data_IF_636732786027
#
_entry.id   IF_636732786027
#
_cell.length_a   1.000
_cell.length_b   1.000
_cell.length_c   1.000
_cell.angle_alpha   90.00
_cell.angle_beta   90.00
_cell.angle_gamma   90.00
#
_symmetry.space_group_name_H-M   'P 1'
#
loop_
_entity.id
_entity.type
_entity.pdbx_description
1 polymer ?
#
# COMPACT_ATOMS: atom_id res chain seq x y z
N UNK A 1 21.12 -17.40 2.43
CA UNK A 1 22.47 -16.69 3.14
C UNK A 1 22.36 -17.20 4.39
N UNK A 2 23.34 -17.89 5.30
CA UNK A 2 23.13 -18.23 6.64
C UNK A 2 24.94 -17.62 7.06
N UNK A 3 24.61 -16.30 8.52
CA UNK A 3 25.52 -16.19 9.04
C UNK A 3 25.49 -16.99 10.35
N UNK A 4 26.64 -17.11 10.89
CA UNK A 4 26.78 -17.82 12.13
C UNK A 4 26.08 -17.02 13.15
N UNK A 5 25.21 -17.75 14.05
CA UNK A 5 24.61 -17.25 15.55
C UNK A 5 23.54 -16.14 14.80
N UNK A 6 22.75 -16.60 13.45
CA UNK A 6 21.47 -15.97 13.01
C UNK A 6 20.02 -16.45 14.01
N UNK A 7 19.81 -15.47 14.44
CA UNK A 7 18.43 -15.30 14.77
C UNK A 7 17.02 -15.00 13.91
N UNK A 8 16.02 -16.12 14.47
CA UNK A 8 14.67 -15.46 13.14
C UNK A 8 13.61 -15.08 13.94
N UNK A 9 12.88 -14.58 13.31
CA UNK A 9 12.01 -13.72 13.60
C UNK A 9 10.52 -13.94 13.39
N UNK A 10 9.56 -14.68 14.14
CA UNK A 10 8.26 -14.93 13.71
C UNK A 10 7.43 -13.59 14.45
N UNK A 11 6.18 -13.09 13.10
CA UNK A 11 5.16 -12.02 13.81
C UNK A 11 4.11 -12.48 14.70
N UNK A 12 3.65 -11.92 15.58
CA UNK A 12 2.29 -12.48 16.01
C UNK A 12 1.51 -11.06 15.60
N UNK A 13 0.70 -11.35 14.67
CA UNK A 13 -1.10 -10.71 14.35
C UNK A 13 -2.17 -10.49 14.89
N UNK A 14 -2.72 -9.18 14.98
CA UNK A 14 -3.88 -8.76 15.52
C UNK A 14 -5.03 -9.74 14.71
N UNK A 15 -5.92 -10.88 15.57
CA UNK A 15 -6.59 -11.26 14.59
C UNK A 15 -8.29 -10.12 14.29
N UNK A 16 -8.25 -8.98 14.60
CA UNK A 16 -9.26 -8.31 14.80
C UNK A 16 -8.87 -6.67 13.62
N UNK A 17 -10.53 -6.68 12.85
CA UNK A 17 -10.05 -5.41 12.36
C UNK A 17 -9.89 -3.88 12.96
N UNK A 18 -10.15 -3.44 14.45
CA UNK A 18 -9.69 -2.54 15.27
C UNK A 18 -9.74 -2.86 16.53
N UNK A 19 -8.69 -2.99 17.05
CA UNK A 19 -8.84 -3.01 18.86
C UNK A 19 -7.74 -2.52 19.36
N UNK A 20 -7.58 -2.20 20.43
CA UNK A 20 -6.90 -1.48 21.67
C UNK A 20 -5.98 -2.45 22.01
N UNK A 21 -4.99 -2.46 22.03
CA UNK A 21 -3.55 -3.40 22.62
C UNK A 21 -3.98 -2.79 24.07
N UNK A 22 -4.33 -3.78 25.21
CA UNK A 22 -4.15 -3.11 26.79
C UNK A 22 -3.01 -3.66 27.28
N UNK A 23 -2.64 -5.03 26.88
CA UNK A 23 -1.52 -5.51 27.24
C UNK A 23 -0.46 -6.88 26.42
N UNK A 24 0.41 -7.14 26.58
CA UNK A 24 1.22 -8.15 25.77
C UNK A 24 1.60 -9.21 27.12
N UNK A 25 1.30 -9.96 27.01
CA UNK A 25 1.92 -11.64 28.13
C UNK A 25 2.40 -12.34 27.22
N UNK A 26 4.21 -11.91 27.19
CA UNK A 26 4.93 -12.97 26.21
C UNK A 26 5.83 -13.60 27.55
N UNK A 27 5.49 -13.71 29.01
CA UNK A 27 6.32 -14.41 29.89
C UNK A 27 6.12 -16.18 29.45
N UNK A 28 5.21 -16.88 28.48
CA UNK A 28 5.38 -18.38 28.40
C UNK A 28 6.29 -18.39 27.28
N UNK A 29 6.22 -17.57 26.64
CA UNK A 29 7.13 -17.54 25.06
C UNK A 29 8.96 -17.28 25.32
N UNK A 30 8.88 -16.67 26.37
CA UNK A 30 10.13 -16.08 26.95
C UNK A 30 11.04 -17.37 27.80
N UNK A 31 9.75 -18.01 28.27
CA UNK A 31 10.45 -19.09 29.51
C UNK A 31 10.72 -20.24 28.53
N UNK A 32 10.67 -20.34 26.87
CA UNK A 32 10.81 -21.41 26.27
C UNK A 32 12.50 -21.29 25.94
N UNK A 33 13.27 -22.48 26.12
CA UNK A 33 14.70 -22.31 25.32
C UNK A 33 14.96 -21.80 24.06
N UNK A 34 15.86 -21.20 24.30
CA UNK A 34 16.27 -21.04 22.75
C UNK A 34 15.05 -19.86 22.23
N UNK A 35 14.76 -18.93 23.06
CA UNK A 35 14.32 -18.10 22.37
C UNK A 35 14.79 -16.83 23.46
N UNK A 36 14.82 -15.79 22.69
CA UNK A 36 16.07 -14.60 22.89
C UNK A 36 15.06 -13.38 23.31
N UNK A 37 14.32 -13.22 22.69
CA UNK A 37 13.77 -11.68 22.83
C UNK A 37 12.03 -11.60 22.40
N UNK A 38 11.21 -10.97 22.99
CA UNK A 38 9.74 -10.28 22.52
C UNK A 38 9.63 -8.75 22.06
N UNK A 39 10.11 -8.31 20.83
CA UNK A 39 9.94 -6.83 20.76
C UNK A 39 8.39 -6.40 20.56
N UNK A 40 7.79 -5.53 21.39
CA UNK A 40 6.41 -4.95 21.24
C UNK A 40 6.34 -3.65 20.34
N UNK A 41 5.30 -3.12 20.12
CA UNK A 41 5.52 -2.10 19.40
C UNK A 41 5.34 -0.72 20.48
N UNK A 42 5.25 -1.06 21.49
CA UNK A 42 5.35 0.05 22.60
C UNK A 42 6.90 0.49 22.25
N UNK A 43 7.71 -0.57 22.45
CA UNK A 43 8.99 -0.21 22.62
C UNK A 43 9.68 0.07 21.00
N UNK A 44 9.17 -0.66 20.00
CA UNK A 44 10.05 -0.37 19.20
C UNK A 44 9.73 1.28 18.33
N UNK A 45 8.64 1.75 18.94
CA UNK A 45 8.27 3.23 18.83
C UNK A 45 9.31 4.05 19.19
N UNK A 46 9.62 3.71 20.51
CA UNK A 46 10.64 4.82 21.43
C UNK A 46 11.93 5.07 20.45
N UNK A 47 12.18 3.81 19.79
CA UNK A 47 13.82 4.06 19.12
C UNK A 47 13.65 4.00 17.69
N UNK A 48 12.32 4.27 16.89
CA UNK A 48 12.31 4.80 15.53
C UNK A 48 11.52 5.56 15.26
N UNK A 49 11.72 5.94 13.80
CA UNK A 49 11.38 7.32 13.41
C UNK A 49 9.85 6.56 13.09
N UNK A 50 8.53 7.08 12.38
CA UNK A 50 7.54 6.25 11.91
C UNK A 50 8.20 6.46 10.24
N UNK A 51 7.36 5.18 9.39
CA UNK A 51 7.93 5.39 7.80
C UNK A 51 6.94 6.05 7.39
N UNK A 52 8.07 6.16 6.26
CA UNK A 52 7.27 7.47 4.96
C UNK A 52 6.07 6.87 4.46
N UNK A 53 5.00 7.98 4.20
CA UNK A 53 3.76 7.62 3.17
C UNK A 53 4.13 8.37 2.29
N UNK A 54 2.66 8.22 1.12
CA UNK A 54 2.71 8.90 0.09
C UNK A 54 2.14 10.24 -0.14
N UNK A 55 1.82 10.43 1.56
CA UNK A 55 1.55 11.64 2.04
C UNK A 55 1.91 12.52 3.26
N UNK A 56 2.48 13.26 3.28
CA UNK A 56 2.86 13.68 4.42
C UNK A 56 1.80 14.32 5.38
N UNK A 57 1.15 13.46 6.27
CA UNK A 57 0.20 13.61 6.98
C UNK A 57 0.62 13.34 8.24
N UNK A 58 1.14 14.41 9.35
CA UNK A 58 1.54 14.32 10.84
C UNK A 58 0.84 13.89 11.60
N UNK A 59 -0.52 13.46 11.38
CA UNK A 59 -0.97 13.14 12.71
C UNK A 59 -1.36 11.36 12.28
N UNK A 60 -1.31 10.87 10.83
CA UNK A 60 -0.99 9.64 10.47
C UNK A 60 0.11 9.13 10.35
N UNK A 61 0.60 8.36 12.17
CA UNK A 61 1.96 7.65 11.52
C UNK A 61 1.79 6.03 11.26
N UNK A 62 2.74 5.89 10.55
CA UNK A 62 2.85 4.39 9.79
C UNK A 62 3.86 3.95 10.64
N UNK A 63 3.59 2.62 11.32
CA UNK A 63 4.63 2.18 12.26
C UNK A 63 4.86 0.52 11.88
N UNK A 64 5.99 -0.02 12.25
CA UNK A 64 6.07 -1.30 11.71
C UNK A 64 5.75 -2.56 12.42
N UNK A 65 5.20 -2.30 13.72
CA UNK A 65 4.69 -2.80 14.82
C UNK A 65 3.41 -2.11 15.11
N UNK A 66 2.23 -2.63 15.38
CA UNK A 66 1.10 -1.75 16.05
C UNK A 66 1.28 -1.22 16.97
N UNK A 67 1.45 0.06 17.84
CA UNK A 67 1.69 0.82 19.36
C UNK A 67 -0.26 1.19 19.42
N UNK A 68 -0.51 0.86 20.93
CA UNK A 68 -1.96 1.64 21.55
C UNK A 68 -3.00 0.65 21.19
N UNK A 69 -3.02 0.92 19.59
CA UNK A 69 -4.47 0.11 18.84
C UNK A 69 -3.67 -1.09 17.37
N UNK A 70 -4.66 -1.88 17.26
CA UNK A 70 -4.24 -2.81 15.93
C UNK A 70 -5.64 -2.24 15.16
N UNK A 71 -5.22 -1.80 14.21
CA UNK A 71 -6.16 -1.56 12.65
C UNK A 71 -6.86 -2.17 11.47
N UNK A 72 -5.99 -3.01 11.78
CA UNK A 72 -6.63 -3.83 10.30
C UNK A 72 -6.61 -5.93 11.07
N UNK A 73 -7.09 -6.65 10.83
CA UNK A 73 -6.67 -8.16 11.13
C UNK A 73 -5.31 -8.75 10.30
N UNK A 74 -4.75 -8.94 11.01
CA UNK A 74 -3.14 -9.22 10.61
C UNK A 74 -2.19 -8.07 10.46
N UNK A 75 -2.26 -7.35 10.88
CA UNK A 75 -1.72 -5.78 11.59
C UNK A 75 -0.63 -7.01 12.55
N UNK A 76 0.62 -6.42 12.37
CA UNK A 76 1.73 -7.37 13.14
C UNK A 76 1.35 -6.51 14.65
N UNK A 77 1.84 -7.08 16.05
CA UNK A 77 1.69 -6.35 17.43
C UNK A 77 3.11 -6.79 17.88
N UNK A 78 3.44 -8.03 17.90
CA UNK A 78 4.61 -8.06 18.47
C UNK A 78 5.84 -8.96 17.25
N UNK A 79 7.41 -9.25 17.40
CA UNK A 79 7.95 -10.09 17.11
C UNK A 79 8.56 -10.60 17.92
N UNK A 80 8.55 -12.10 17.76
CA UNK A 80 9.42 -12.74 18.38
C UNK A 80 10.22 -13.52 18.41
N UNK A 81 11.53 -13.52 18.41
CA UNK A 81 12.95 -13.73 18.15
C UNK A 81 13.63 -15.18 18.90
N UNK A 82 13.76 -16.15 18.46
CA UNK A 82 14.84 -17.30 18.23
C UNK A 82 15.56 -17.95 17.93
N UNK A 83 16.47 -19.02 18.28
CA UNK A 83 17.50 -19.80 17.83
C UNK A 83 17.23 -20.50 16.37
N UNK A 84 16.02 -20.58 16.11
CA UNK A 84 15.37 -20.94 15.05
C UNK A 84 13.78 -20.41 14.37
N UNK A 85 13.82 -21.02 13.43
CA UNK A 85 12.39 -20.23 12.48
C UNK A 85 11.29 -21.48 13.12
N UNK A 86 11.31 -22.08 13.48
CA UNK A 86 10.18 -23.32 13.63
C UNK A 86 9.82 -22.87 15.39
N UNK A 87 11.35 -22.71 16.35
CA UNK A 87 11.24 -21.91 17.70
C UNK A 87 10.21 -20.70 17.57
N UNK A 88 10.80 -19.61 17.20
CA UNK A 88 10.25 -18.37 17.32
C UNK A 88 8.66 -18.45 16.92
N UNK A 89 7.93 -19.35 15.77
CA UNK A 89 6.74 -19.99 15.87
C UNK A 89 5.91 -20.56 16.15
N UNK A 90 6.50 -21.49 17.53
CA UNK A 90 6.10 -21.98 18.22
C UNK A 90 5.88 -21.01 19.42
N UNK A 91 7.03 -20.15 19.86
CA UNK A 91 6.81 -19.49 20.93
C UNK A 91 5.90 -18.21 20.46
N UNK A 92 5.72 -17.86 19.24
CA UNK A 92 4.63 -16.33 19.06
C UNK A 92 2.88 -16.98 19.46
N UNK A 93 3.06 -18.30 19.11
CA UNK A 93 1.83 -18.98 19.70
C UNK A 93 1.30 -18.74 21.29
N UNK A 94 2.39 -18.47 21.64
CA UNK A 94 2.35 -18.37 23.53
C UNK A 94 2.15 -17.04 24.23
N UNK A 95 2.36 -16.22 22.85
CA UNK A 95 2.19 -14.50 23.51
C UNK A 95 0.73 -14.26 23.31
N UNK A 96 -0.06 -13.99 24.92
CA UNK A 96 -1.04 -13.72 24.72
C UNK A 96 -1.22 -12.09 24.98
N UNK A 97 -2.00 -11.64 23.89
CA UNK A 97 -2.74 -9.94 23.69
C UNK A 97 -3.99 -10.15 24.45
N UNK A 98 -3.74 -8.77 25.45
CA UNK A 98 -5.22 -8.20 25.37
C UNK A 98 -5.79 -7.54 24.79
N UNK A 99 -6.73 -7.57 24.08
CA UNK A 99 -7.27 -6.83 23.31
C UNK A 99 -8.94 -6.04 23.45
N UNK A 100 -9.26 -5.02 23.45
CA UNK A 100 -10.84 -4.58 23.51
C UNK A 100 -10.73 -4.45 22.09
N UNK A 101 -12.19 -4.71 21.28
CA UNK A 101 -12.52 -5.01 20.22
C UNK A 101 -13.25 -3.38 20.44
N UNK A 102 -12.85 -2.79 18.95
CA UNK A 102 -13.68 -1.14 18.94
C UNK A 102 -14.27 -1.69 17.53
N UNK A 103 -15.11 -0.37 17.34
CA UNK A 103 -15.85 0.07 15.98
C UNK A 103 -14.81 0.01 14.95
N UNK A 104 -15.04 -0.57 13.61
CA UNK A 104 -14.55 -0.43 12.34
C UNK A 104 -15.05 0.30 11.61
N UNK A 105 -14.47 0.01 10.29
CA UNK A 105 -14.76 0.47 8.84
C UNK A 105 -13.79 -0.06 7.71
N UNK A 106 -14.91 -0.85 7.28
CA UNK A 106 -13.79 -1.64 5.62
C UNK A 106 -14.39 -0.82 4.44
N UNK A 107 -16.00 -0.75 4.20
CA UNK A 107 -16.17 0.16 2.91
C UNK A 107 -15.32 1.52 2.86
N UNK A 108 -15.06 1.90 1.44
CA UNK A 108 -14.85 3.48 1.60
C UNK A 108 -15.68 4.59 1.30
N UNK A 109 -17.05 4.07 1.02
CA UNK A 109 -18.09 4.76 0.91
C UNK A 109 -18.99 4.69 2.48
N UNK A 110 -18.81 3.48 3.22
CA UNK A 110 -19.29 3.97 4.37
C UNK A 110 -17.89 4.81 5.38
N UNK A 111 -17.10 4.46 4.84
CA UNK A 111 -16.35 5.15 5.75
C UNK A 111 -15.47 6.90 5.79
N UNK A 112 -16.65 7.87 4.63
CA UNK A 112 -16.81 8.52 4.41
C UNK A 112 -18.54 9.49 5.20
N UNK A 113 -19.26 8.43 5.48
CA UNK A 113 -20.53 8.82 5.86
C UNK A 113 -20.04 9.51 7.68
N UNK A 114 -20.80 10.66 7.65
CA UNK A 114 -21.21 11.13 8.84
C UNK A 114 -21.62 9.98 10.23
N UNK A 115 -20.61 10.18 11.07
CA UNK A 115 -20.97 9.35 12.04
C UNK A 115 -19.99 7.82 11.85
N UNK A 116 -19.34 7.62 10.98
CA UNK A 116 -18.44 6.32 10.63
C UNK A 116 -17.55 6.25 11.49
N UNK A 117 -16.77 5.01 12.11
CA UNK A 117 -15.54 4.80 12.96
C UNK A 117 -14.63 5.84 11.73
N UNK A 118 -13.59 6.42 12.97
CA UNK A 118 -12.40 6.75 12.54
C UNK A 118 -11.32 5.78 12.70
N UNK A 119 -10.52 5.54 11.52
CA UNK A 119 -9.27 4.72 11.29
C UNK A 119 -8.28 4.89 12.05
N UNK A 120 -7.65 6.72 11.99
CA UNK A 120 -7.26 7.55 12.95
C UNK A 120 -7.60 8.93 13.82
N UNK A 121 -8.08 8.52 15.03
CA UNK A 121 -8.52 9.70 15.09
C UNK A 121 -8.05 10.60 15.76
N UNK A 122 -6.53 10.84 15.37
CA UNK A 122 -6.02 11.84 15.94
C UNK A 122 -5.47 12.27 14.38
N UNK A 123 -6.16 12.18 13.21
CA UNK A 123 -6.19 13.14 12.33
C UNK A 123 -7.56 13.12 11.87
N UNK A 124 -9.04 13.02 12.68
CA UNK A 124 -10.22 13.09 12.73
C UNK A 124 -10.98 13.41 11.48
N UNK A 125 -10.49 12.33 10.67
CA UNK A 125 -11.76 12.13 9.17
C UNK A 125 -10.24 10.95 8.74
N UNK A 126 -11.58 10.17 7.74
CA UNK A 126 -10.85 8.84 7.00
C UNK A 126 -10.63 9.49 5.77
N UNK A 127 -10.66 10.48 5.63
CA UNK A 127 -10.61 11.34 4.15
C UNK A 127 -9.02 11.94 4.26
N UNK A 128 -8.15 11.14 3.49
CA UNK A 128 -6.80 11.76 3.80
C UNK A 128 -6.62 12.81 2.79
N UNK A 129 -6.69 12.34 1.47
CA UNK A 129 -6.97 13.72 0.22
C UNK A 129 -8.47 13.51 -0.55
N UNK A 130 -8.45 15.27 -0.94
CA UNK A 130 -9.61 14.96 -2.00
C UNK A 130 -9.10 16.25 -3.12
N UNK A 131 -9.10 15.65 -4.12
CA UNK A 131 -9.05 17.17 -5.13
C UNK A 131 -9.23 16.86 -6.58
N UNK A 132 -9.85 18.11 -7.01
CA UNK A 132 -10.45 17.90 -8.66
C UNK A 132 -9.15 18.22 -9.51
N UNK A 133 -9.18 17.93 -10.71
CA UNK A 133 -8.44 18.93 -11.38
C UNK A 133 -9.26 18.81 -13.22
N UNK A 134 -9.17 19.95 -13.84
CA UNK A 134 -9.96 20.37 -14.79
C UNK A 134 -9.53 20.79 -16.17
N UNK A 135 -9.48 19.89 -16.85
CA UNK A 135 -9.02 20.62 -18.25
C UNK A 135 -9.91 20.99 -19.45
N UNK A 136 -9.72 21.57 -20.02
CA UNK A 136 -10.81 22.48 -20.91
C UNK A 136 -12.08 23.23 -20.89
N UNK A 137 -13.11 23.08 -21.49
CA UNK A 137 -14.47 23.32 -21.43
C UNK A 137 -15.43 21.86 -21.38
N UNK A 138 -15.27 21.06 -19.37
CA UNK A 138 -16.03 19.96 -19.59
C UNK A 138 -17.75 20.25 -19.76
N UNK A 139 -17.88 21.49 -18.60
CA UNK A 139 -19.67 21.61 -19.09
C UNK A 139 -20.03 21.77 -20.06
N UNK A 140 -19.36 23.16 -20.89
CA UNK A 140 -19.61 23.58 -22.34
C UNK A 140 -19.70 22.05 -23.50
N UNK A 141 -18.93 21.18 -23.03
CA UNK A 141 -18.85 20.17 -23.85
C UNK A 141 -19.93 19.02 -23.30
N UNK A 142 -20.03 18.82 -22.22
CA UNK A 142 -21.46 17.89 -22.00
C UNK A 142 -22.62 18.49 -22.37
N UNK A 143 -22.69 19.74 -22.58
CA UNK A 143 -23.69 20.75 -22.86
C UNK A 143 -24.08 20.63 -24.79
N UNK A 144 -22.81 20.63 -24.97
CA UNK A 144 -23.08 20.65 -26.90
C UNK A 144 -22.72 18.83 -27.21
N UNK A 145 -22.89 18.26 -26.62
CA UNK A 145 -22.50 16.69 -26.39
C UNK A 145 -23.98 16.49 -27.75
N UNK A 146 -24.21 15.25 -27.95
CA UNK A 146 -25.80 14.99 -28.31
C UNK A 146 -26.20 13.16 -27.34
N UNK A 147 -25.01 12.91 -26.96
CA UNK A 147 -24.92 11.66 -25.91
C UNK A 147 -24.25 11.63 -24.63
N UNK A 148 -24.58 10.94 -23.37
CA UNK A 148 -23.81 10.89 -22.49
C UNK A 148 -23.95 9.49 -22.37
N UNK A 149 -22.89 9.29 -21.63
CA UNK A 149 -23.24 7.78 -20.87
C UNK A 149 -22.20 7.67 -19.55
N UNK A 150 -23.33 7.24 -18.59
CA UNK A 150 -22.94 7.24 -16.84
C UNK A 150 -23.13 5.52 -16.52
N UNK A 151 -21.46 5.09 -15.87
CA UNK A 151 -21.51 4.57 -15.08
C UNK A 151 -20.69 4.37 -14.06
N UNK A 152 -21.21 2.96 -13.24
CA UNK A 152 -20.04 2.83 -11.98
C UNK A 152 -18.72 1.67 -12.25
N UNK A 153 -17.59 2.17 -12.29
CA UNK A 153 -16.79 0.58 -12.10
C UNK A 153 -16.24 0.71 -11.41
N UNK A 154 -15.54 -0.69 -10.85
CA UNK A 154 -15.45 -0.65 -9.45
C UNK A 154 -13.54 -2.23 -9.89
N UNK A 155 -12.29 -1.46 -9.38
CA UNK A 155 -11.78 -1.95 -9.39
C UNK A 155 -11.09 -2.64 -8.18
N UNK A 156 -11.18 -4.22 -7.96
CA UNK A 156 -10.80 -4.77 -6.75
C UNK A 156 -9.81 -4.64 -6.28
N UNK A 157 -9.52 -4.67 -5.27
CA UNK A 157 -7.99 -5.17 -4.13
C UNK A 157 -7.73 -6.24 -4.62
N UNK A 158 -6.59 -6.21 -5.39
CA UNK A 158 -5.93 -7.68 -5.10
C UNK A 158 -4.34 -7.31 -4.53
N UNK A 159 -4.17 -8.86 -4.25
CA UNK A 159 -2.17 -9.00 -4.45
C UNK A 159 -1.72 -9.71 -5.58
N UNK A 160 -0.34 -9.15 -5.42
CA UNK A 160 -0.08 -9.76 -6.74
C UNK A 160 0.86 -10.91 -6.73
N UNK A 161 1.13 -11.18 -5.35
CA UNK A 161 1.26 -12.63 -5.11
C UNK A 161 2.65 -13.44 -5.51
N UNK A 162 3.70 -12.37 -5.43
CA UNK A 162 5.25 -13.19 -5.93
C UNK A 162 5.39 -14.39 -5.77
N UNK A 163 5.82 -15.28 -6.37
CA UNK A 163 5.99 -16.81 -5.95
C UNK A 163 7.07 -16.64 -4.82
N UNK A 164 8.42 -16.33 -4.87
CA UNK A 164 9.07 -15.83 -3.59
C UNK A 164 8.47 -15.09 -2.68
N UNK A 165 8.09 -15.07 -2.02
CA UNK A 165 7.96 -14.00 -0.60
C UNK A 165 9.19 -12.87 0.00
N UNK A 166 8.80 -11.93 0.88
CA UNK A 166 9.73 -11.61 1.09
C UNK A 166 10.56 -11.81 2.02
N UNK A 167 12.09 -11.57 1.94
CA UNK A 167 12.60 -12.03 3.33
C UNK A 167 13.59 -11.43 3.28
N UNK A 168 14.47 -11.32 4.84
CA UNK A 168 15.64 -10.37 4.95
C UNK A 168 16.13 -10.84 5.83
N UNK A 169 17.80 -10.78 6.15
CA UNK A 169 18.76 -10.42 6.92
C UNK A 169 19.72 -9.62 7.26
N UNK A 170 19.57 -8.84 8.36
CA UNK A 170 20.02 -7.85 9.00
C UNK A 170 21.10 -8.11 10.27
N UNK A 171 22.42 -7.55 9.88
CA UNK A 171 23.90 -7.82 10.66
C UNK A 171 24.50 -6.59 11.12
N UNK A 172 24.31 -6.31 12.16
CA UNK A 172 24.58 -4.82 12.91
C UNK A 172 26.25 -5.33 13.11
N UNK A 173 27.15 -4.29 12.88
CA UNK A 173 28.49 -4.69 13.07
C UNK A 173 28.56 -3.14 14.04
N UNK A 174 29.05 -3.19 15.34
CA UNK A 174 29.29 -2.61 16.39
C UNK A 174 30.84 -2.07 16.35
N UNK A 175 31.51 -2.26 16.07
CA UNK A 175 32.51 -2.04 15.62
C UNK A 175 32.99 -0.68 14.33
N UNK A 176 32.19 -1.38 13.33
CA UNK A 176 31.79 -0.47 12.15
C UNK A 176 31.46 0.39 12.28
N UNK A 177 29.96 0.07 12.98
CA UNK A 177 28.97 1.00 13.11
C UNK A 177 27.94 1.12 11.75
N UNK A 178 27.83 -0.17 10.86
CA UNK A 178 26.87 -0.80 9.87
C UNK A 178 26.34 -1.65 9.97
N UNK A 179 24.75 -1.18 9.32
CA UNK A 179 24.09 -2.16 9.18
C UNK A 179 24.33 -2.96 7.86
N UNK A 180 24.46 -3.94 7.82
CA UNK A 180 24.59 -4.91 6.29
C UNK A 180 23.25 -5.49 6.22
N UNK A 181 22.57 -5.47 5.27
CA UNK A 181 21.33 -5.64 5.16
C UNK A 181 21.06 -6.60 3.47
N UNK A 182 20.83 -7.86 3.56
CA UNK A 182 20.22 -8.80 2.24
C UNK A 182 19.00 -9.30 2.53
N UNK A 183 18.46 -8.66 1.15
CA UNK A 183 16.78 -8.62 1.33
C UNK A 183 16.14 -8.67 -0.22
N UNK A 184 14.96 -9.34 -0.15
CA UNK A 184 14.68 -9.50 -1.74
C UNK A 184 13.72 -8.03 -1.71
N UNK A 185 13.86 -7.18 -2.30
CA UNK A 185 13.69 -5.62 -2.46
C UNK A 185 13.48 -5.39 -3.96
N UNK A 186 12.99 -4.18 -4.25
CA UNK A 186 12.90 -3.42 -5.51
C UNK A 186 12.36 -2.16 -5.04
N UNK A 187 13.46 -1.56 -5.04
CA UNK A 187 13.61 0.01 -4.37
C UNK A 187 14.67 0.75 -4.28
N UNK A 188 15.61 1.71 -5.09
CA UNK A 188 16.47 2.39 -4.98
C UNK A 188 16.53 3.24 -3.46
N UNK A 189 15.83 3.58 -3.10
CA UNK A 189 16.29 4.65 -2.33
C UNK A 189 15.70 3.47 -1.11
N UNK A 190 16.02 2.67 -1.06
CA UNK A 190 15.77 1.56 0.07
C UNK A 190 16.79 1.86 1.25
N UNK A 191 18.20 2.16 1.06
CA UNK A 191 19.34 2.36 2.20
C UNK A 191 18.47 3.43 3.24
N UNK A 192 18.37 4.53 2.28
CA UNK A 192 17.40 5.39 3.06
C UNK A 192 16.54 6.24 3.94
N UNK A 193 15.33 5.03 3.17
CA UNK A 193 14.43 4.52 4.59
C UNK A 193 14.32 3.78 5.36
N UNK A 194 16.00 3.29 5.31
CA UNK A 194 15.86 1.79 6.79
C UNK A 194 16.69 2.90 7.39
N UNK A 195 17.91 3.89 7.18
CA UNK A 195 18.44 5.29 8.27
C UNK A 195 17.66 5.83 8.51
N UNK A 196 16.54 6.19 7.99
CA UNK A 196 15.67 7.33 8.36
C UNK A 196 14.82 6.37 9.71
N UNK A 197 14.28 5.44 9.28
CA UNK A 197 13.66 4.47 9.78
C UNK A 197 14.61 4.10 11.39
N UNK A 198 15.82 3.56 11.53
CA UNK A 198 16.49 3.11 12.58
C UNK A 198 17.28 4.44 13.37
N UNK A 199 16.94 5.55 12.87
CA UNK A 199 17.78 6.93 13.45
C UNK A 199 19.12 7.34 12.75
N UNK A 200 20.11 6.53 12.21
CA UNK A 200 21.16 6.01 11.74
C UNK A 200 21.36 6.61 10.52
N UNK A 201 22.53 7.18 10.41
CA UNK A 201 23.57 7.83 8.75
C UNK A 201 22.95 6.93 7.79
N UNK A 202 22.21 7.17 6.52
CA UNK A 202 22.58 6.65 5.41
C UNK A 202 24.05 5.96 4.90
N UNK A 203 25.24 6.29 5.01
CA UNK A 203 26.45 5.42 5.51
C UNK A 203 26.70 4.62 5.90
N UNK A 204 25.58 4.39 7.33
CA UNK A 204 25.65 3.23 7.89
C UNK A 204 24.65 2.32 7.45
N UNK A 205 24.03 1.93 6.45
CA UNK A 205 23.30 1.05 5.60
C UNK A 205 24.38 0.43 4.35
N UNK A 206 24.63 -1.02 4.50
CA UNK A 206 25.01 -1.04 3.46
C UNK A 206 24.30 -2.37 2.93
N UNK A 207 23.59 -2.44 1.55
CA UNK A 207 22.33 -3.39 1.24
C UNK A 207 23.20 -3.49 0.03
N UNK A 208 23.08 -5.62 0.09
CA UNK A 208 23.55 -6.08 -0.50
C UNK A 208 22.49 -6.58 -1.84
N UNK A 209 22.95 -6.43 -2.98
CA UNK A 209 22.48 -6.03 -4.35
C UNK A 209 22.53 -7.74 -5.20
N UNK A 210 23.37 -8.24 -4.36
CA UNK A 210 24.00 -9.44 -5.29
C UNK A 210 23.08 -10.84 -4.86
N UNK A 211 21.65 -10.65 -5.04
CA UNK A 211 20.61 -11.79 -4.56
C UNK A 211 19.64 -11.34 -5.69
N UNK A 212 19.26 -12.47 -6.63
CA UNK A 212 18.10 -12.83 -7.03
C UNK A 212 17.05 -12.57 -6.45
N UNK A 213 15.73 -11.88 -7.22
CA UNK A 213 14.59 -11.52 -6.42
C UNK A 213 13.68 -12.16 -7.40
N UNK A 214 12.73 -13.44 -6.63
CA UNK A 214 11.48 -13.82 -7.12
C UNK A 214 9.97 -13.33 -7.46
N UNK A 215 10.58 -12.06 -8.00
CA UNK A 215 9.00 -11.52 -8.51
C UNK A 215 9.24 -10.52 -7.69
N UNK A 216 8.65 -8.87 -7.87
CA UNK A 216 8.18 -8.04 -6.77
C UNK A 216 6.69 -7.67 -7.41
N UNK A 217 6.82 -7.12 -8.22
CA UNK A 217 5.38 -5.91 -8.90
C UNK A 217 5.71 -4.65 -8.41
N UNK A 218 6.29 -3.96 -7.77
CA UNK A 218 5.98 -3.11 -6.78
C UNK A 218 6.07 -3.31 -5.46
N UNK A 219 5.59 -4.49 -5.09
CA UNK A 219 5.20 -4.80 -3.57
C UNK A 219 6.27 -4.85 -2.75
N UNK A 220 7.56 -5.50 -3.04
CA UNK A 220 8.59 -5.68 -2.01
C UNK A 220 9.71 -4.56 -2.17
N UNK A 221 8.87 -3.89 -0.84
CA UNK A 221 9.39 -2.62 -0.51
C UNK A 221 10.67 -3.11 0.83
N UNK A 222 9.76 -4.00 1.66
CA UNK A 222 10.72 -4.20 2.76
C UNK A 222 10.84 -3.37 4.16
N UNK A 223 10.71 -2.02 4.06
CA UNK A 223 10.59 -1.23 4.97
C UNK A 223 10.69 -1.33 6.52
N UNK A 224 9.49 -1.95 6.26
CA UNK A 224 8.44 -2.50 7.39
C UNK A 224 9.38 -3.43 7.94
N UNK A 225 9.63 -4.63 7.26
CA UNK A 225 10.32 -5.63 7.85
C UNK A 225 11.79 -5.76 8.08
N UNK A 226 12.45 -4.50 7.61
CA UNK A 226 14.14 -4.44 7.80
C UNK A 226 14.21 -3.67 8.85
N UNK A 227 13.51 -2.70 9.24
CA UNK A 227 13.64 -2.15 10.45
C UNK A 227 13.71 -2.19 11.98
N UNK A 228 12.35 -3.15 11.65
CA UNK A 228 12.23 -4.13 13.09
C UNK A 228 13.76 -5.17 13.04
N UNK A 229 13.55 -5.66 11.74
CA UNK A 229 14.96 -6.87 11.80
C UNK A 229 16.35 -6.44 12.25
N UNK A 230 16.38 -5.20 11.39
CA UNK A 230 17.71 -4.11 11.91
C UNK A 230 17.76 -3.36 12.94
N UNK A 231 16.71 -3.25 13.78
CA UNK A 231 16.36 -2.57 15.27
C UNK A 231 16.79 -3.89 15.97
N UNK A 232 16.32 -5.25 16.15
CA UNK A 232 16.33 -6.39 16.68
C UNK A 232 17.91 -6.79 16.32
N UNK A 233 18.36 -6.77 14.99
CA UNK A 233 20.10 -7.14 15.04
C UNK A 233 21.29 -6.39 15.98
N UNK A 234 20.37 -4.97 15.93
CA UNK A 234 21.31 -3.80 16.42
C UNK A 234 21.35 -4.16 18.06
N UNK A 235 20.25 -4.71 18.83
CA UNK A 235 19.79 -4.51 20.15
C UNK A 235 20.66 -6.00 20.73
N UNK A 236 20.38 -6.95 19.74
CA UNK A 236 20.54 -8.46 20.24
C UNK A 236 21.91 -8.80 20.14
N UNK A 237 22.60 -8.09 19.06
CA UNK A 237 24.33 -7.79 18.50
C UNK A 237 24.59 -9.14 17.98
N UNK A 238 23.62 -9.79 16.96
CA UNK A 238 23.35 -10.59 16.23
C UNK A 238 23.23 -10.58 15.37
N UNK A 239 23.43 -11.81 13.73
CA UNK A 239 22.46 -11.21 12.33
C UNK A 239 21.01 -11.84 12.80
N UNK A 240 20.04 -10.96 12.33
CA UNK A 240 18.50 -11.32 12.98
C UNK A 240 17.82 -11.52 11.28
N UNK A 241 16.83 -12.43 11.01
CA UNK A 241 16.76 -13.00 9.63
C UNK A 241 15.13 -13.09 10.10
N UNK A 242 14.41 -12.53 8.77
CA UNK A 242 12.87 -12.62 8.50
C UNK A 242 12.43 -13.24 7.03
N UNK A 243 11.57 -14.36 7.08
CA UNK A 243 11.10 -14.88 5.61
C UNK A 243 9.84 -14.98 6.16
N UNK A 244 8.87 -14.40 5.43
CA UNK A 244 7.75 -14.31 5.32
C UNK A 244 6.96 -15.06 4.84
N UNK A 245 5.81 -15.77 5.59
CA UNK A 245 5.03 -17.09 4.56
C UNK A 245 4.04 -16.13 3.98
N UNK A 246 3.10 -17.37 3.38
CA UNK A 246 2.44 -16.82 2.69
C UNK A 246 1.11 -16.15 2.67
N UNK A 247 0.83 -16.82 4.09
CA UNK A 247 -0.51 -15.87 4.75
C UNK A 247 -0.22 -14.54 5.54
N UNK A 248 0.80 -14.16 5.98
CA UNK A 248 1.66 -13.29 6.30
C UNK A 248 1.39 -12.17 4.90
N UNK A 249 2.26 -12.44 4.20
CA UNK A 249 2.09 -11.90 2.66
C UNK A 249 0.91 -11.69 2.07
N UNK A 250 -0.21 -12.15 2.20
CA UNK A 250 -1.72 -12.27 1.51
C UNK A 250 -2.13 -11.03 2.79
N UNK A 251 -2.11 -11.64 4.13
CA UNK A 251 -2.58 -10.57 4.97
C UNK A 251 -2.07 -9.47 5.70
N UNK A 252 -1.00 -9.68 5.96
CA UNK A 252 0.06 -8.41 6.97
C UNK A 252 0.65 -7.66 6.28
N UNK A 253 1.36 -8.23 5.03
CA UNK A 253 2.29 -7.99 4.80
C UNK A 253 2.86 -6.85 3.82
N UNK A 254 1.22 -5.92 3.88
CA UNK A 254 1.20 -4.74 2.77
C UNK A 254 1.41 -4.98 1.20
N UNK A 255 0.90 -6.62 0.70
CA UNK A 255 1.17 -6.38 -0.41
C UNK A 255 0.19 -6.64 -1.21
N UNK A 256 -0.77 -5.69 -1.10
CA UNK A 256 -2.25 -5.28 -1.80
C UNK A 256 -2.09 -4.20 -3.06
N UNK A 257 -2.30 -3.96 -4.04
CA UNK A 257 -2.62 -3.33 -4.59
C UNK A 257 -3.63 -2.46 -4.36
N UNK A 258 -4.00 -1.52 -5.75
CA UNK A 258 -5.28 -0.75 -5.56
C UNK A 258 -6.50 -1.20 -5.18
N UNK A 259 -7.55 -0.77 -4.52
CA UNK A 259 -9.05 -0.56 -4.56
C UNK A 259 -9.74 0.45 -4.67
N UNK A 260 -10.36 0.65 -5.84
CA UNK A 260 -10.72 2.22 -6.38
C UNK A 260 -12.54 1.75 -7.42
N UNK A 261 -12.82 2.85 -6.45
CA UNK A 261 -14.43 2.75 -7.08
C UNK A 261 -14.59 4.24 -8.29
N UNK A 262 -15.07 4.26 -9.32
CA UNK A 262 -15.30 5.02 -10.26
C UNK A 262 -16.12 5.25 -10.27
N UNK A 263 -17.00 6.39 -9.94
CA UNK A 263 -17.95 6.99 -11.12
C UNK A 263 -17.61 8.10 -11.81
N UNK A 264 -18.57 7.10 -12.96
CA UNK A 264 -17.49 8.54 -14.74
C UNK A 264 -19.14 8.79 -15.21
N UNK A 265 -18.81 9.69 -16.06
CA UNK A 265 -19.73 10.08 -17.17
C UNK A 265 -18.71 10.69 -18.43
N UNK A 266 -19.21 10.12 -19.88
CA UNK A 266 -18.24 10.42 -21.12
C UNK A 266 -19.87 11.04 -22.10
N UNK A 267 -19.13 12.72 -22.68
CA UNK A 267 -20.04 12.75 -23.30
C UNK A 267 -19.34 12.58 -24.94
N UNK A 268 -20.12 12.63 -25.76
CA UNK A 268 -20.18 11.72 -27.22
C UNK A 268 -20.97 12.19 -28.32
N UNK A 269 -20.89 11.79 -29.45
CA UNK A 269 -21.50 12.62 -30.27
C UNK A 269 -22.09 11.28 -31.36
N UNK A 270 -23.58 11.63 -32.50
CA UNK A 270 -23.81 10.44 -32.88
C UNK A 270 -22.87 9.93 -33.93
N UNK A 271 -21.23 10.06 -34.33
CA UNK A 271 -20.15 9.99 -34.85
C UNK A 271 -19.46 9.01 -34.19
N UNK A 272 -19.54 8.63 -33.07
CA UNK A 272 -19.00 8.55 -31.25
C UNK A 272 -17.81 9.09 -31.10
N UNK A 273 -17.94 10.70 -31.60
CA UNK A 273 -17.05 11.27 -31.27
C UNK A 273 -16.38 11.80 -29.56
N UNK A 274 -15.68 11.21 -28.70
CA UNK A 274 -15.77 11.64 -27.33
C UNK A 274 -15.01 12.84 -27.28
N UNK A 275 -16.41 14.17 -26.45
CA UNK A 275 -16.03 15.27 -26.40
C UNK A 275 -15.43 15.13 -25.18
N UNK A 276 -15.87 14.95 -24.13
CA UNK A 276 -15.63 14.91 -22.81
C UNK A 276 -15.82 13.84 -21.95
N UNK A 277 -14.90 13.54 -21.04
CA UNK A 277 -14.89 13.15 -19.70
C UNK A 277 -15.03 13.74 -18.41
N UNK A 278 -16.03 13.02 -17.47
CA UNK A 278 -15.72 13.57 -16.07
C UNK A 278 -15.34 11.89 -14.95
N UNK A 279 -14.43 11.62 -14.13
CA UNK A 279 -14.00 10.98 -13.51
C UNK A 279 -13.75 11.69 -11.73
N UNK A 280 -15.00 11.08 -11.07
CA UNK A 280 -14.90 10.61 -9.47
C UNK A 280 -14.24 9.26 -9.35
N UNK A 281 -12.95 9.13 -8.27
CA UNK A 281 -12.44 7.92 -8.43
C UNK A 281 -11.84 7.74 -6.93
N UNK A 282 -12.83 7.32 -6.09
CA UNK A 282 -12.86 6.68 -4.58
C UNK A 282 -12.03 5.68 -4.47
N UNK A 283 -10.48 6.08 -3.87
CA UNK A 283 -9.60 4.93 -3.62
C UNK A 283 -9.52 4.21 -2.18
N UNK A 284 -9.18 3.12 -1.54
CA UNK A 284 -9.26 2.66 -0.27
C UNK A 284 -7.77 2.40 0.07
N UNK A 285 -6.96 3.58 0.29
CA UNK A 285 -5.68 3.54 1.11
C UNK A 285 -5.38 1.95 1.73
N UNK A 286 -6.60 1.37 2.32
CA UNK A 286 -6.50 0.74 4.16
C UNK A 286 -6.45 2.07 5.19
N UNK A 287 -5.69 1.29 5.76
CA UNK A 287 -5.07 1.51 7.36
C UNK A 287 -4.36 2.70 7.23
N UNK A 288 -3.52 2.56 6.23
CA UNK A 288 -2.58 4.01 6.29
C UNK A 288 -2.33 3.92 4.85
N UNK A 289 -1.60 5.28 4.57
CA UNK A 289 -1.92 5.84 3.31
C UNK A 289 -0.62 5.06 2.00
N UNK A 290 0.34 4.51 2.91
CA UNK A 290 1.10 3.64 1.70
C UNK A 290 1.50 4.44 0.60
N UNK A 291 1.32 3.95 -0.43
CA UNK A 291 1.50 4.59 -1.79
C UNK A 291 0.31 5.05 -2.81
N UNK A 292 -0.71 4.46 -2.15
CA UNK A 292 -2.10 5.09 -2.29
C UNK A 292 -2.40 6.30 -3.20
N UNK A 293 -1.99 7.08 -2.28
CA UNK A 293 -2.43 8.57 -2.90
C UNK A 293 -0.93 8.97 -4.29
N UNK A 294 -0.39 8.02 -4.00
CA UNK A 294 0.53 8.95 -5.73
C UNK A 294 0.26 7.84 -6.41
N UNK A 295 -0.63 6.27 -6.44
CA UNK A 295 -1.43 6.06 -6.94
C UNK A 295 -2.37 6.43 -8.09
N UNK A 296 -3.20 7.06 -7.00
CA UNK A 296 -4.35 7.62 -6.90
C UNK A 296 -3.52 9.29 -8.23
N UNK A 297 -2.96 9.63 -7.71
CA UNK A 297 -2.99 11.35 -8.71
C UNK A 297 -1.86 10.79 -10.08
N UNK A 298 -1.38 9.75 -10.21
CA UNK A 298 -0.43 9.20 -11.64
C UNK A 298 -1.18 9.49 -12.42
N UNK A 299 -2.66 8.94 -12.80
CA UNK A 299 -3.05 9.15 -13.96
C UNK A 299 -3.39 10.63 -14.36
N UNK A 300 -3.24 11.54 -13.82
CA UNK A 300 -3.47 13.07 -13.89
C UNK A 300 -2.87 13.52 -14.88
N UNK A 301 -1.68 13.25 -15.64
CA UNK A 301 -0.66 13.17 -16.65
C UNK A 301 -1.12 12.76 -17.00
N UNK A 302 -1.87 11.50 -17.81
CA UNK A 302 -2.10 10.98 -19.12
C UNK A 302 -3.73 10.11 -19.00
N UNK A 303 -4.83 11.23 -18.41
CA UNK A 303 -6.23 11.02 -18.19
C UNK A 303 -6.83 10.35 -19.13
N UNK A 304 -6.79 11.50 -20.57
CA UNK A 304 -7.40 10.69 -21.65
C UNK A 304 -6.54 9.38 -22.35
N UNK A 305 -5.54 9.13 -21.97
CA UNK A 305 -4.65 8.25 -22.98
C UNK A 305 -4.39 8.30 -24.47
N UNK A 306 -4.34 7.98 -25.11
CA UNK A 306 -3.92 8.09 -26.80
C UNK A 306 -4.91 8.83 -27.35
N UNK A 307 -6.21 9.26 -26.95
CA UNK A 307 -7.56 9.93 -27.37
C UNK A 307 -8.44 11.12 -27.37
N UNK A 308 -8.22 11.69 -28.40
CA UNK A 308 -8.36 12.92 -28.64
C UNK A 308 -9.79 13.29 -28.18
N UNK A 309 -9.72 13.57 -26.56
CA UNK A 309 -10.50 14.24 -25.68
C UNK A 309 -9.94 15.73 -25.52
N UNK A 310 -11.11 16.35 -25.54
CA UNK A 310 -10.33 18.01 -25.65
C UNK A 310 -10.78 18.40 -24.24
N UNK A 311 -11.73 17.56 -23.09
CA UNK A 311 -12.08 18.36 -22.25
C UNK A 311 -11.70 17.20 -21.16
N UNK A 312 -11.52 17.09 -19.46
CA UNK A 312 -11.68 16.10 -18.88
C UNK A 312 -11.80 16.84 -17.55
N UNK A 313 -12.03 16.28 -16.60
CA UNK A 313 -12.58 16.12 -15.05
C UNK A 313 -12.06 14.82 -14.67
N UNK A 314 -11.20 15.07 -13.86
CA UNK A 314 -10.72 13.72 -12.63
C UNK A 314 -10.75 14.43 -11.32
N UNK A 315 -11.85 13.53 -10.54
CA UNK A 315 -11.86 13.74 -8.86
C UNK A 315 -11.16 12.63 -8.22
N UNK A 316 -9.75 13.05 -7.30
CA UNK A 316 -9.37 11.93 -6.80
C UNK A 316 -9.63 11.86 -5.20
N UNK A 317 -10.10 10.84 -4.77
CA UNK A 317 -10.36 11.00 -3.15
C UNK A 317 -9.46 9.65 -2.26
N UNK A 318 -8.74 10.12 -1.44
CA UNK A 318 -8.09 8.87 -0.83
C UNK A 318 -9.34 8.75 0.39
N UNK A 319 -9.25 7.30 0.68
CA UNK A 319 -9.89 7.36 2.19
C UNK A 319 -9.31 6.18 3.06
N UNK A 320 -8.73 6.18 4.16
CA UNK A 320 -8.61 4.83 5.23
C UNK A 320 -9.71 4.42 5.70
N UNK A 321 -9.44 2.77 5.45
CA UNK A 321 -10.12 1.95 5.93
C UNK A 321 -9.16 1.17 7.03
N UNK A 322 -10.53 0.19 7.81
CA UNK A 322 -9.55 -0.80 8.48
C UNK A 322 -9.10 -2.10 7.93
N UNK A 323 -8.59 -1.97 6.64
CA UNK A 323 -7.62 -2.88 6.18
C UNK A 323 -6.27 -2.97 5.62
N UNK A 324 -5.24 -3.87 5.21
CA UNK A 324 -3.98 -3.73 5.18
C UNK A 324 -3.89 -2.52 4.18
N UNK A 325 -2.86 -1.90 4.46
CA UNK A 325 -2.56 -0.96 2.99
C UNK A 325 -2.39 -1.01 1.73
N UNK A 326 -2.78 -0.59 1.02
CA UNK A 326 -2.02 -0.48 -0.46
C UNK A 326 -0.47 -0.19 -0.49
N UNK A 327 -0.03 -0.54 -1.53
CA UNK A 327 1.18 -0.52 -2.01
C UNK A 327 1.31 -0.48 -3.04
N UNK A 328 2.63 0.12 -3.65
CA UNK A 328 3.19 0.38 -5.56
C UNK A 328 2.97 -1.46 -6.12
N UNK A 329 1.70 -1.37 -7.04
CA UNK A 329 2.05 -2.22 -7.97
C UNK A 329 1.82 -1.94 -9.58
N UNK A 330 2.31 -2.95 -10.15
CA UNK A 330 3.19 -2.54 -11.51
C UNK A 330 1.96 -1.99 -12.09
N UNK A 331 1.70 -0.91 -12.97
CA UNK A 331 1.18 -0.05 -13.71
C UNK A 331 0.43 1.00 -12.95
N UNK A 332 0.92 1.06 -11.62
CA UNK A 332 1.15 1.95 -10.96
C UNK A 332 -0.31 3.24 -10.76
N UNK A 333 -1.56 3.00 -10.89
CA UNK A 333 -2.94 3.85 -10.93
C UNK A 333 -2.57 3.55 -12.18
N UNK A 334 -2.55 3.38 -13.33
CA UNK A 334 -2.93 3.92 -14.56
C UNK A 334 -3.61 2.21 -14.95
N UNK A 335 -3.52 1.29 -14.85
CA UNK A 335 -4.05 0.55 -14.89
C UNK A 335 -6.01 0.20 -14.57
N UNK A 336 -5.84 0.23 -13.36
CA UNK A 336 -7.63 0.89 -12.77
C UNK A 336 -8.14 1.71 -13.90
N UNK A 337 -7.28 3.16 -14.11
CA UNK A 337 -8.29 4.60 -14.64
C UNK A 337 -8.00 3.97 -16.35
N UNK A 338 -7.40 2.95 -16.87
CA UNK A 338 -7.48 2.41 -18.25
C UNK A 338 -8.66 1.51 -18.53
N UNK A 339 -8.65 0.53 -17.43
CA UNK A 339 -10.19 -0.14 -16.81
C UNK A 339 -11.05 0.32 -17.30
N UNK A 340 -11.13 1.86 -16.14
CA UNK A 340 -12.43 2.83 -16.40
C UNK A 340 -12.71 3.27 -17.37
N UNK A 341 -11.88 4.09 -18.22
CA UNK A 341 -12.04 4.37 -19.62
C UNK A 341 -12.37 3.52 -20.44
N UNK A 342 -11.57 2.63 -20.97
CA UNK A 342 -12.24 1.76 -22.08
C UNK A 342 -13.43 1.14 -21.91
N UNK A 343 -13.91 0.87 -20.54
CA UNK A 343 -15.63 0.13 -19.88
C UNK A 343 -16.27 1.03 -20.79
N UNK A 344 -16.02 2.79 -20.43
CA UNK A 344 -16.70 3.29 -21.40
C UNK A 344 -16.75 3.82 -22.76
N UNK A 345 -15.59 3.51 -23.48
CA UNK A 345 -15.94 3.21 -24.54
C UNK A 345 -16.60 2.12 -25.14
N UNK A 346 -16.34 0.98 -24.34
CA UNK A 346 -17.12 -0.53 -24.95
C UNK A 346 -18.92 -0.25 -24.46
N UNK A 347 -19.33 0.88 -24.05
CA UNK A 347 -20.47 1.19 -23.23
C UNK A 347 -21.10 2.25 -24.60
N UNK A 348 -20.44 3.12 -25.41
CA UNK A 348 -20.14 4.03 -26.53
C UNK A 348 -20.70 2.94 -27.59
N UNK A 349 -19.38 2.05 -27.66
CA UNK A 349 -19.46 1.46 -28.71
C UNK A 349 -21.36 0.69 -28.75
N UNK A 350 -21.30 -0.35 -27.75
CA UNK A 350 -22.85 -0.97 -27.57
C UNK A 350 -23.75 -0.08 -27.62
N UNK A 351 -24.35 1.22 -27.72
CA UNK A 351 -24.85 2.60 -27.51
C UNK A 351 -25.68 2.72 -28.70
N UNK A 352 -24.48 3.06 -29.62
CA UNK A 352 -24.07 3.56 -30.91
C UNK A 352 -24.50 2.31 -31.70
N UNK A 353 -24.67 0.67 -31.61
CA UNK A 353 -24.38 -0.59 -32.55
C UNK A 353 -22.83 -0.66 -33.29
N UNK A 354 -21.67 0.08 -32.66
CA UNK A 354 -20.60 -0.12 -33.67
C UNK A 354 -19.55 -1.08 -32.89
N UNK A 355 -18.93 -1.32 -33.89
CA UNK A 355 -17.35 -2.32 -32.99
C UNK A 355 -16.25 -1.25 -32.59
N UNK A 356 -16.18 -2.04 -31.07
CA UNK A 356 -15.91 -1.68 -30.16
C UNK A 356 -14.44 -0.65 -30.54
N UNK A 357 -13.53 -1.37 -31.34
CA UNK A 357 -12.39 -1.01 -32.14
C UNK A 357 -12.21 0.33 -33.33
N UNK A 358 -13.66 0.79 -33.77
CA UNK A 358 -13.61 1.04 -34.63
C UNK A 358 -14.01 2.74 -33.78
N UNK A 359 -15.19 2.58 -32.48
CA UNK A 359 -14.76 3.71 -31.99
C UNK A 359 -13.74 4.47 -31.48
N UNK A 360 -12.94 3.52 -31.04
CA UNK A 360 -11.22 4.02 -30.75
C UNK A 360 -10.41 4.59 -31.64
N UNK A 361 -10.76 3.53 -33.00
CA UNK A 361 -9.99 4.42 -34.50
C UNK A 361 -10.55 5.81 -34.72
N UNK A 362 -11.52 6.16 -34.29
CA UNK A 362 -11.98 7.13 -34.47
C UNK A 362 -11.93 8.53 -33.47
N UNK A 363 -11.65 8.12 -32.38
CA UNK A 363 -10.65 8.91 -31.03
C UNK A 363 -9.43 9.08 -30.71
N UNK A 364 -8.50 7.87 -31.19
CA UNK A 364 -6.82 7.95 -31.24
C UNK A 364 -6.80 9.14 -32.27
N UNK A 365 -5.57 9.56 -31.21
CA UNK A 365 -4.42 10.76 -31.99
C UNK A 365 -3.80 10.05 -32.96
N UNK A 366 -4.04 10.76 -34.00
CA UNK A 366 -3.52 10.47 -35.45
C UNK A 366 -2.11 11.57 -35.09
N UNK A 367 -0.95 10.55 -36.23
CA UNK A 367 0.14 10.86 -36.19
C UNK A 367 0.40 12.29 -37.09
N UNK A 368 -0.44 12.87 -37.89
CA UNK A 368 -0.18 14.37 -38.01
C UNK A 368 -0.98 15.47 -36.83
N UNK A 369 -1.17 15.21 -35.79
CA UNK A 369 -1.57 15.90 -34.77
C UNK A 369 -1.03 15.71 -33.70
N UNK A 370 0.42 15.24 -33.87
CA UNK A 370 1.26 15.36 -32.76
C UNK A 370 2.51 16.43 -33.00
N UNK A 371 2.55 17.11 -31.74
CA UNK A 371 2.50 16.91 -30.16
C UNK A 371 1.07 17.43 -29.96
N UNK A 372 -0.06 16.55 -29.62
CA UNK A 372 -1.13 16.75 -28.98
C UNK A 372 -1.15 17.47 -27.72
N UNK A 373 -1.57 18.73 -27.47
CA UNK A 373 -1.99 19.31 -26.51
C UNK A 373 -3.24 19.50 -26.09
#
# INVERSE_FOLDING_TARGET
>A
LRLPGTLHVAMVSSPYACAEIKGIDATAALAMPGVRYVLTGAELFEHINPLLSGLDLPNVKRVPLAHGRARYAGEWVCAVVAESRALAEDAAELVEIDYEMLDHVIDPEEAIKPGSPVVHPEHGSNVLYDKTWVWGDVDGDFDRAANKVTYRARWSRCSTIPIETFAVTANWDDGREILDVWASIQMPKYPEQIARGLRIPVNAVNVHFDVDVGGSYGLKRGIRQTVIVGYLSRKLRAPVRFIEDRLENMSGGEMHGPDRIFDIEMAYDDDATIRSLRIHATDDAGCYPGRAPLQLGKPVSAIVGPYRIGSAQYRAMSVTTNKTSQEAVRGFGQAPTNFAIETGIDKIARALGMERDEVRRRNLIRADEFPWR
#
